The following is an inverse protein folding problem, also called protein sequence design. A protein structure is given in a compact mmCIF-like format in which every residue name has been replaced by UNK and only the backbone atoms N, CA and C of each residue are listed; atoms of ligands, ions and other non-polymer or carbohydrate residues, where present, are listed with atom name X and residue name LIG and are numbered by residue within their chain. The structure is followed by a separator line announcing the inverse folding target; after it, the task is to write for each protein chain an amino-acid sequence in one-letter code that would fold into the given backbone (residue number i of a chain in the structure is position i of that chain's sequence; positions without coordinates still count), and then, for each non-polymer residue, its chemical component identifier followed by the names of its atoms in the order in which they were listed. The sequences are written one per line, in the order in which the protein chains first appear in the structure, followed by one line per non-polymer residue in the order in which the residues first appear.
data_IF_629053024323
#
_entry.id   IF_629053024323
#
_cell.length_a   1.000
_cell.length_b   1.000
_cell.length_c   1.000
_cell.angle_alpha   90.00
_cell.angle_beta   90.00
_cell.angle_gamma   90.00
#
_symmetry.space_group_name_H-M   'P 1'
#
loop_
_entity.id
_entity.type
_entity.pdbx_description
1 polymer ?
#
# COMPACT_ATOMS: atom_id res chain seq x y z
N UNK A 1 -28.23 -24.84 -16.64
CA UNK A 1 -27.94 -23.65 -16.03
C UNK A 1 -26.43 -23.23 -16.68
N UNK A 2 -26.44 -22.00 -16.52
CA UNK A 2 -25.25 -21.36 -17.59
C UNK A 2 -23.85 -21.69 -16.84
N UNK A 3 -23.22 -22.23 -16.68
CA UNK A 3 -21.74 -22.32 -16.20
C UNK A 3 -20.67 -21.14 -16.63
N UNK A 4 -20.61 -19.88 -15.21
CA UNK A 4 -19.85 -19.21 -15.22
C UNK A 4 -18.71 -19.59 -14.36
N UNK A 5 -18.00 -20.25 -15.19
CA UNK A 5 -16.57 -20.86 -15.56
C UNK A 5 -15.53 -20.14 -15.86
N UNK A 6 -14.63 -19.81 -15.02
CA UNK A 6 -13.16 -18.80 -15.58
C UNK A 6 -13.29 -17.65 -17.01
N UNK A 7 -12.89 -16.60 -16.03
CA UNK A 7 -12.28 -15.63 -16.65
C UNK A 7 -12.48 -14.50 -15.63
N UNK A 8 -11.01 -13.88 -14.95
CA UNK A 8 -10.05 -13.70 -15.76
C UNK A 8 -8.79 -13.45 -14.80
N UNK A 9 -7.70 -13.74 -15.36
CA UNK A 9 -6.44 -13.78 -14.81
C UNK A 9 -5.43 -12.67 -15.98
N UNK A 10 -5.14 -11.62 -15.34
CA UNK A 10 -4.21 -10.42 -16.40
C UNK A 10 -4.40 -9.22 -16.51
N UNK A 11 -4.57 -8.24 -15.67
CA UNK A 11 -3.95 -6.96 -16.51
C UNK A 11 -3.32 -6.07 -15.69
N UNK A 12 -1.90 -6.21 -15.62
CA UNK A 12 -1.06 -5.28 -15.61
C UNK A 12 -1.27 -3.74 -16.72
N UNK A 13 -1.51 -3.24 -16.41
CA UNK A 13 -1.29 -1.84 -16.88
C UNK A 13 -1.58 -1.34 -18.13
N UNK A 14 -2.74 -0.67 -19.01
CA UNK A 14 -2.28 0.80 -19.87
C UNK A 14 -3.98 0.71 -20.22
N UNK A 15 -4.26 2.30 -19.49
CA UNK A 15 -4.75 3.56 -20.18
C UNK A 15 -6.52 2.76 -20.76
N UNK A 16 -7.67 4.02 -19.99
CA UNK A 16 -8.60 4.86 -20.58
C UNK A 16 -9.71 4.03 -21.76
N UNK A 17 -10.64 4.12 -21.30
CA UNK A 17 -11.96 3.80 -22.23
C UNK A 17 -13.39 4.33 -21.20
N UNK A 18 -13.34 5.38 -21.50
CA UNK A 18 -14.77 5.81 -21.34
C UNK A 18 -15.80 4.97 -21.57
N UNK A 19 -17.20 5.35 -21.00
CA UNK A 19 -18.41 4.57 -21.18
C UNK A 19 -19.23 5.43 -20.40
N UNK A 20 -20.60 5.46 -21.17
CA UNK A 20 -21.66 6.60 -20.67
C UNK A 20 -22.16 6.66 -19.76
N UNK A 21 -22.15 8.44 -19.15
CA UNK A 21 -23.00 8.29 -17.77
C UNK A 21 -24.51 7.75 -18.53
N UNK A 22 -25.25 7.12 -18.21
CA UNK A 22 -26.91 6.65 -17.80
C UNK A 22 -27.50 7.97 -17.15
N UNK A 23 -28.11 9.08 -17.65
CA UNK A 23 -29.00 10.25 -16.64
C UNK A 23 -30.18 9.14 -16.43
N UNK A 24 -30.01 9.17 -14.84
CA UNK A 24 -31.40 8.73 -14.51
C UNK A 24 -32.21 9.39 -13.32
N UNK A 25 -33.09 10.27 -13.69
CA UNK A 25 -33.59 11.58 -12.65
C UNK A 25 -33.79 11.28 -11.33
N UNK A 26 -33.23 12.15 -10.64
CA UNK A 26 -33.90 12.41 -9.16
C UNK A 26 -33.59 13.74 -8.23
N UNK A 27 -34.46 14.79 -8.57
CA UNK A 27 -33.96 16.03 -7.89
C UNK A 27 -35.11 16.13 -6.73
N UNK A 28 -34.67 16.94 -5.68
CA UNK A 28 -35.18 17.93 -5.27
C UNK A 28 -35.24 17.83 -3.53
N UNK A 29 -34.64 19.40 -3.19
CA UNK A 29 -35.02 20.01 -2.02
C UNK A 29 -33.46 19.68 -0.75
N UNK A 30 -32.89 20.55 -0.23
CA UNK A 30 -33.19 22.26 -0.29
C UNK A 30 -32.91 22.63 1.32
N UNK A 31 -32.35 23.59 1.74
CA UNK A 31 -32.30 23.76 3.45
C UNK A 31 -31.04 23.52 3.33
N UNK A 32 -30.13 24.47 4.06
CA UNK A 32 -30.33 25.89 4.62
C UNK A 32 -29.45 26.03 5.82
N UNK A 33 -28.43 26.74 6.09
CA UNK A 33 -27.99 27.25 7.64
C UNK A 33 -26.89 26.92 8.08
N UNK A 34 -25.76 27.48 8.28
CA UNK A 34 -24.90 28.50 9.18
C UNK A 34 -24.52 27.08 10.35
N UNK A 35 -23.07 27.57 10.81
CA UNK A 35 -23.03 27.35 12.08
C UNK A 35 -21.70 27.18 12.23
N UNK A 36 -20.79 28.56 12.49
CA UNK A 36 -19.38 28.75 13.09
C UNK A 36 -19.43 28.01 14.72
N UNK A 37 -18.67 27.38 14.56
CA UNK A 37 -17.91 27.88 16.17
C UNK A 37 -16.59 26.58 16.26
N UNK A 38 -15.55 27.29 16.45
CA UNK A 38 -15.49 28.53 17.88
C UNK A 38 -14.92 27.58 18.47
N UNK A 39 -13.55 27.33 18.86
CA UNK A 39 -12.78 26.63 19.83
C UNK A 39 -11.37 26.10 19.58
N UNK A 40 -11.07 27.60 20.37
CA UNK A 40 -9.76 27.99 20.86
C UNK A 40 -9.57 27.14 22.12
N UNK A 41 -8.50 26.06 22.11
CA UNK A 41 -8.20 25.91 23.47
C UNK A 41 -6.04 25.89 23.90
N UNK A 42 -6.08 27.05 24.26
CA UNK A 42 -4.65 27.18 24.85
C UNK A 42 -4.55 26.87 26.29
N UNK A 43 -4.27 25.72 26.87
CA UNK A 43 -4.16 25.31 27.53
C UNK A 43 -2.16 25.62 28.23
N UNK A 44 -1.99 26.85 29.34
CA UNK A 44 -1.14 27.15 29.40
C UNK A 44 -0.56 26.31 30.81
N UNK A 45 0.95 26.06 31.03
CA UNK A 45 2.14 25.56 31.87
C UNK A 45 2.93 25.96 32.24
N UNK A 46 2.62 27.43 32.80
CA UNK A 46 3.75 27.44 33.73
C UNK A 46 4.10 26.47 35.04
N UNK A 47 5.24 25.84 35.25
CA UNK A 47 5.70 25.26 36.28
C UNK A 47 7.32 25.72 36.58
N UNK A 48 6.97 26.64 37.46
CA UNK A 48 8.80 26.59 38.16
C UNK A 48 9.58 25.83 38.58
N UNK A 49 10.64 25.79 38.77
CA UNK A 49 11.08 25.00 40.21
C UNK A 49 12.80 25.56 40.31
N UNK A 50 13.25 25.65 41.13
CA UNK A 50 14.76 26.70 41.67
C UNK A 50 15.96 25.75 41.64
N UNK A 51 16.74 26.28 41.77
CA UNK A 51 18.12 25.60 41.88
C UNK A 51 19.50 26.30 42.04
N UNK A 52 19.56 27.19 42.59
CA UNK A 52 20.95 28.31 42.82
C UNK A 52 21.86 27.49 43.72
N UNK A 53 22.82 26.77 43.11
CA UNK A 53 23.91 26.62 43.72
C UNK A 53 25.42 27.19 43.54
N UNK A 54 25.80 27.99 44.22
CA UNK A 54 26.94 28.79 44.81
C UNK A 54 28.13 28.62 45.59
N UNK A 55 28.99 28.59 45.07
CA UNK A 55 30.44 28.88 45.97
C UNK A 55 31.14 27.61 45.59
N UNK A 56 32.56 28.29 45.15
CA UNK A 56 33.32 28.98 45.53
C UNK A 56 35.07 28.60 45.17
N UNK A 57 35.86 29.64 44.82
CA UNK A 57 37.35 29.70 45.34
C UNK A 57 38.11 28.69 44.37
N UNK A 58 39.19 29.04 44.16
CA UNK A 58 40.03 30.59 44.10
C UNK A 58 41.23 30.93 42.91
N UNK A 59 41.91 31.37 42.60
CA UNK A 59 43.09 31.67 42.10
C UNK A 59 44.06 30.76 40.94
N UNK A 60 44.25 31.29 40.11
CA UNK A 60 45.25 31.08 39.43
C UNK A 60 45.81 31.77 38.19
N UNK A 61 46.62 33.22 38.78
CA UNK A 61 47.30 34.63 38.19
C UNK A 61 48.30 33.85 36.80
N UNK A 62 48.90 34.66 36.26
CA UNK A 62 49.89 34.67 35.16
C UNK A 62 49.17 34.39 33.76
N UNK A 63 49.37 35.28 32.56
CA UNK A 63 49.93 36.19 32.31
C UNK A 63 50.87 35.91 31.11
N UNK A 64 50.55 36.45 29.78
CA UNK A 64 50.85 36.79 28.63
C UNK A 64 50.15 37.48 27.65
N UNK A 65 50.43 38.71 27.78
CA UNK A 65 50.14 39.73 26.42
C UNK A 65 50.52 39.37 25.15
N UNK A 66 50.66 39.94 24.17
CA UNK A 66 51.20 39.81 22.61
C UNK A 66 50.47 38.58 21.73
N UNK A 67 49.30 39.90 20.60
CA UNK A 67 49.50 40.82 19.55
C UNK A 67 48.73 40.76 19.29
N UNK A 68 48.13 41.95 18.66
CA UNK A 68 47.55 42.08 17.27
C UNK A 68 47.79 42.58 15.98
N UNK A 69 47.74 41.98 15.09
CA UNK A 69 47.16 42.61 13.63
C UNK A 69 47.64 41.77 12.34
N UNK A 70 46.65 41.85 11.70
CA UNK A 70 47.18 41.93 10.09
C UNK A 70 47.12 40.99 9.08
N UNK A 71 46.93 40.69 8.41
CA UNK A 71 46.36 40.33 6.82
C UNK A 71 47.54 40.84 5.83
N UNK A 72 47.69 39.45 5.11
CA UNK A 72 47.79 40.08 3.64
C UNK A 72 47.78 38.35 2.66
N UNK A 73 47.37 39.04 1.43
CA UNK A 73 46.87 38.80 0.28
C UNK A 73 48.69 38.57 -0.47
N UNK A 74 48.49 37.13 -0.77
CA UNK A 74 49.30 36.83 -1.34
C UNK A 74 49.42 36.27 -2.56
N UNK A 75 48.82 36.95 -4.20
CA UNK A 75 48.67 36.66 -5.45
C UNK A 75 50.24 36.16 -6.29
N UNK A 76 49.85 34.95 -6.50
CA UNK A 76 51.73 34.82 -7.65
C UNK A 76 51.49 33.94 -8.60
N UNK A 77 51.37 34.87 -9.61
CA UNK A 77 51.11 34.90 -11.45
C UNK A 77 51.66 34.36 -11.52
N UNK A 78 51.06 33.21 -13.20
CA UNK A 78 51.82 33.19 -13.90
C UNK A 78 53.60 32.24 -14.69
N UNK A 79 52.85 31.14 -15.06
CA UNK A 79 54.32 31.29 -16.42
C UNK A 79 53.36 30.35 -17.59
N UNK A 80 53.13 31.33 -18.33
CA UNK A 80 53.52 30.39 -19.93
C UNK A 80 53.71 29.66 -20.46
N UNK A 81 53.47 28.37 -20.67
CA UNK A 81 53.93 27.08 -21.99
C UNK A 81 52.99 27.49 -22.13
N UNK A 82 53.01 27.77 -23.93
CA UNK A 82 52.28 27.62 -24.83
C UNK A 82 52.75 26.17 -25.61
N UNK A 83 51.43 25.26 -25.42
CA UNK A 83 51.55 24.10 -26.55
C UNK A 83 50.47 24.04 -26.71
N UNK A 84 49.55 24.20 -27.94
CA UNK A 84 48.68 24.06 -28.66
C UNK A 84 48.68 23.12 -29.23
N UNK A 85 47.88 22.08 -28.18
CA UNK A 85 46.91 21.05 -27.97
C UNK A 85 45.69 21.12 -28.93
N UNK A 86 45.88 21.06 -30.24
CA UNK A 86 44.46 20.67 -30.57
C UNK A 86 43.25 20.42 -30.36
N UNK A 87 42.30 21.76 -30.20
CA UNK A 87 41.03 21.12 -29.56
C UNK A 87 39.93 20.40 -30.56
N UNK A 88 40.66 18.91 -30.37
CA UNK A 88 39.14 18.03 -30.74
C UNK A 88 38.24 18.38 -29.86
N UNK A 89 37.11 19.13 -30.08
CA UNK A 89 35.62 19.25 -29.07
C UNK A 89 35.07 17.79 -29.14
N UNK A 90 36.02 17.18 -27.96
CA UNK A 90 35.30 16.10 -27.61
C UNK A 90 33.97 16.30 -27.22
N UNK A 91 33.07 16.11 -27.79
CA UNK A 91 31.96 15.96 -28.00
C UNK A 91 31.50 15.40 -26.12
N UNK A 92 31.10 16.33 -25.37
CA UNK A 92 31.15 15.78 -23.58
C UNK A 92 29.57 15.31 -24.07
N UNK A 93 29.96 13.87 -24.03
CA UNK A 93 29.04 13.10 -23.97
C UNK A 93 27.98 13.09 -23.13
N UNK A 94 26.83 13.89 -22.88
CA UNK A 94 26.36 14.14 -21.29
C UNK A 94 27.11 13.20 -20.44
N UNK A 95 27.49 13.97 -19.07
CA UNK A 95 27.64 12.28 -18.01
C UNK A 95 26.50 12.74 -17.73
N UNK A 96 25.82 11.23 -17.84
CA UNK A 96 24.28 11.01 -17.27
C UNK A 96 24.41 11.27 -15.79
N UNK A 97 24.10 12.36 -15.14
CA UNK A 97 24.36 12.79 -14.04
C UNK A 97 24.03 11.56 -12.86
N UNK A 98 24.59 10.85 -12.64
CA UNK A 98 24.73 9.95 -11.63
C UNK A 98 22.87 9.64 -11.06
N UNK A 99 22.28 8.67 -11.09
CA UNK A 99 20.96 8.97 -10.33
C UNK A 99 20.72 9.82 -9.61
N UNK A 100 21.78 9.67 -8.05
CA UNK A 100 21.64 10.03 -6.78
C UNK A 100 21.88 11.78 -6.84
N UNK A 101 22.53 12.06 -7.79
CA UNK A 101 22.76 13.67 -8.06
C UNK A 101 21.26 13.86 -8.58
N UNK A 102 20.22 13.70 -9.48
CA UNK A 102 19.04 13.35 -10.06
C UNK A 102 17.92 13.84 -8.66
N UNK A 103 18.19 12.89 -7.29
CA UNK A 103 17.33 12.44 -6.33
C UNK A 103 16.89 13.85 -5.32
N UNK A 104 18.10 14.34 -4.96
CA UNK A 104 17.76 15.83 -4.29
C UNK A 104 17.27 14.98 -2.74
N UNK A 105 15.82 16.05 -2.36
CA UNK A 105 14.96 15.38 -1.10
C UNK A 105 14.73 14.02 -1.21
N UNK A 106 14.62 13.45 -2.76
CA UNK A 106 14.23 11.91 -2.61
C UNK A 106 15.17 10.68 -1.84
N UNK A 107 16.33 11.08 -1.98
CA UNK A 107 17.24 10.46 -1.30
C UNK A 107 16.88 9.70 -0.03
N UNK A 108 16.40 10.64 0.98
CA UNK A 108 15.47 10.50 2.32
C UNK A 108 14.45 9.10 2.05
N UNK A 109 14.01 8.77 1.19
CA UNK A 109 13.06 7.59 0.71
C UNK A 109 13.96 5.82 1.01
N UNK A 110 15.37 6.45 1.12
CA UNK A 110 16.17 5.38 1.02
C UNK A 110 15.74 4.82 3.10
N UNK A 111 15.39 5.86 3.85
CA UNK A 111 15.35 5.69 5.48
C UNK A 111 14.91 3.91 5.61
N UNK A 112 15.24 3.32 6.77
CA UNK A 112 14.47 2.67 7.10
C UNK A 112 13.02 2.55 7.60
N UNK A 113 12.42 1.39 7.51
CA UNK A 113 10.74 1.95 7.64
C UNK A 113 10.29 2.47 8.84
N UNK A 114 10.99 2.42 10.23
CA UNK A 114 10.40 3.13 11.57
C UNK A 114 10.93 4.65 11.10
N UNK A 115 12.01 5.21 10.93
CA UNK A 115 12.41 6.40 10.37
C UNK A 115 11.66 6.97 8.94
N UNK A 116 11.25 6.17 8.38
CA UNK A 116 9.91 7.01 7.83
C UNK A 116 8.70 7.11 7.73
N UNK A 117 8.44 6.17 8.15
CA UNK A 117 6.96 6.62 9.41
C UNK A 117 6.61 7.23 10.37
N UNK A 118 7.95 7.81 11.13
CA UNK A 118 7.56 8.50 11.91
C UNK A 118 8.49 9.64 11.67
N UNK A 119 8.61 9.71 10.55
CA UNK A 119 9.02 11.37 9.69
C UNK A 119 7.75 12.28 9.76
N UNK A 120 8.11 13.82 10.02
CA UNK A 120 7.12 14.59 10.95
C UNK A 120 7.29 15.79 10.01
N UNK A 121 7.84 15.63 8.34
CA UNK A 121 8.00 16.36 7.45
C UNK A 121 7.21 16.68 6.54
N UNK A 122 6.17 17.87 6.32
CA UNK A 122 4.82 17.96 5.61
C UNK A 122 5.26 17.28 4.42
N UNK A 123 6.60 17.52 3.63
CA UNK A 123 6.74 17.14 2.14
C UNK A 123 6.88 15.62 2.43
N UNK A 124 6.94 15.13 3.35
CA UNK A 124 6.65 13.60 3.00
C UNK A 124 5.46 13.08 3.50
N UNK A 125 4.45 13.61 4.17
CA UNK A 125 3.35 13.25 4.40
C UNK A 125 2.26 12.77 2.88
N UNK A 126 2.71 12.79 1.84
CA UNK A 126 1.92 12.65 0.84
C UNK A 126 2.42 10.92 0.59
N UNK A 127 3.92 10.72 0.57
CA UNK A 127 4.42 9.73 0.32
C UNK A 127 4.21 8.91 0.96
N UNK A 128 3.93 8.93 2.31
CA UNK A 128 4.18 8.23 3.57
C UNK A 128 2.07 7.92 3.15
N UNK A 129 1.42 8.80 2.96
CA UNK A 129 0.30 8.26 2.91
C UNK A 129 0.08 7.21 1.86
N UNK A 130 0.74 7.66 0.52
CA UNK A 130 1.08 6.89 -1.28
C UNK A 130 1.09 5.41 -0.23
N UNK A 131 2.40 4.87 0.31
CA UNK A 131 3.00 3.88 0.81
C UNK A 131 1.80 3.05 1.78
N UNK A 132 1.24 3.61 2.78
CA UNK A 132 0.06 3.04 3.64
C UNK A 132 -1.19 2.69 3.14
N UNK A 133 -1.42 3.68 2.16
CA UNK A 133 -2.73 3.28 1.28
C UNK A 133 -2.21 2.16 0.17
N UNK A 134 -1.28 1.83 -0.53
CA UNK A 134 -0.77 0.67 -1.08
C UNK A 134 -0.69 -0.19 -0.65
N UNK A 135 -0.39 0.07 0.67
CA UNK A 135 0.22 -1.22 1.47
C UNK A 135 -1.55 -1.68 2.26
N UNK A 136 -2.07 -0.93 2.27
CA UNK A 136 -3.76 -1.21 2.66
C UNK A 136 -4.11 -2.19 1.55
N UNK A 137 -3.87 -1.56 0.08
CA UNK A 137 -4.97 -2.19 -1.21
C UNK A 137 -3.92 -3.47 -1.26
N UNK A 138 -2.82 -3.70 -1.17
CA UNK A 138 -2.00 -5.06 -1.23
C UNK A 138 -3.03 -6.05 -0.02
N UNK A 139 -3.06 -5.46 1.06
CA UNK A 139 -3.74 -6.70 2.02
C UNK A 139 -4.87 -6.70 1.75
N UNK A 140 -5.89 -6.08 1.19
CA UNK A 140 -7.17 -6.18 0.91
C UNK A 140 -7.18 -6.93 -0.39
N UNK A 141 -6.31 -6.41 -1.22
CA UNK A 141 -6.27 -7.75 -2.47
C UNK A 141 -5.94 -9.17 -2.09
N UNK A 142 -5.28 -9.13 -1.24
CA UNK A 142 -4.62 -10.64 -1.12
C UNK A 142 -5.82 -11.15 0.09
N UNK A 143 -6.52 -10.70 0.81
CA UNK A 143 -7.89 -10.91 1.74
C UNK A 143 -8.78 -11.18 0.51
N UNK A 144 -9.19 -10.72 -0.22
CA UNK A 144 -10.16 -10.70 -1.59
C UNK A 144 -9.97 -11.91 -1.93
N UNK A 145 -8.19 -12.13 -2.37
CA UNK A 145 -8.25 -13.89 -3.32
C UNK A 145 -8.12 -14.91 -2.42
N UNK A 146 -8.03 -14.70 -1.24
CA UNK A 146 -8.37 -15.86 -0.16
C UNK A 146 -9.50 -16.24 0.20
N UNK A 147 -10.39 -15.07 -0.14
CA UNK A 147 -12.05 -14.92 0.17
C UNK A 147 -12.51 -15.79 -0.76
N UNK A 148 -12.01 -15.58 -2.23
CA UNK A 148 -12.63 -16.03 -3.41
C UNK A 148 -11.99 -17.23 -3.63
N UNK A 149 -10.73 -18.25 -2.92
CA UNK A 149 -10.30 -19.22 -2.70
C UNK A 149 -11.58 -20.06 -1.65
N UNK A 150 -11.82 -19.19 -0.88
CA UNK A 150 -12.84 -20.32 0.02
C UNK A 150 -14.29 -20.44 -0.56
N UNK A 151 -14.15 -19.63 -1.48
CA UNK A 151 -16.00 -19.60 -2.08
C UNK A 151 -15.75 -20.54 -2.81
N UNK A 152 -14.96 -21.00 -3.78
CA UNK A 152 -14.20 -21.83 -4.82
C UNK A 152 -14.52 -23.38 -4.23
N UNK A 153 -13.84 -23.57 -2.78
CA UNK A 153 -13.53 -24.69 -2.39
C UNK A 153 -15.42 -24.95 -1.57
N UNK A 154 -15.92 -24.29 -1.26
CA UNK A 154 -16.90 -24.56 -0.82
C UNK A 154 -17.95 -24.75 -2.00
N UNK A 155 -17.93 -23.78 -3.21
CA UNK A 155 -18.59 -24.22 -4.49
C UNK A 155 -18.43 -26.03 -4.72
N UNK A 156 -16.56 -26.36 -4.54
CA UNK A 156 -16.38 -27.50 -5.73
C UNK A 156 -16.83 -28.98 -4.28
N UNK A 157 -17.13 -28.50 -3.32
CA UNK A 157 -18.08 -29.51 -1.87
C UNK A 157 -19.59 -29.54 -2.32
N UNK A 158 -20.25 -28.16 -2.26
CA UNK A 158 -21.55 -28.69 -2.89
C UNK A 158 -21.79 -29.56 -4.30
N UNK A 159 -20.88 -29.40 -5.14
CA UNK A 159 -20.50 -29.99 -6.64
C UNK A 159 -20.45 -31.69 -6.29
N UNK A 160 -19.71 -31.50 -5.21
CA UNK A 160 -19.09 -33.03 -4.29
C UNK A 160 -20.63 -33.95 -3.70
N UNK A 161 -21.05 -33.13 -3.21
CA UNK A 161 -22.27 -33.43 -2.32
C UNK A 161 -23.78 -33.95 -3.52
N UNK A 162 -24.06 -33.00 -4.55
CA UNK A 162 -24.96 -33.34 -5.55
C UNK A 162 -24.43 -34.22 -6.17
N UNK A 163 -23.19 -34.56 -6.72
CA UNK A 163 -22.70 -35.54 -7.15
C UNK A 163 -23.07 -36.92 -6.50
N UNK A 164 -22.77 -37.32 -5.71
CA UNK A 164 -23.27 -38.40 -4.13
C UNK A 164 -24.49 -38.25 -4.27
N UNK A 165 -25.58 -37.33 -4.18
CA UNK A 165 -26.92 -37.11 -3.79
C UNK A 165 -27.61 -37.89 -5.54
N UNK A 166 -26.82 -37.41 -6.52
CA UNK A 166 -27.35 -37.65 -7.56
C UNK A 166 -27.12 -39.67 -8.26
N UNK A 167 -25.71 -39.98 -7.79
CA UNK A 167 -25.63 -41.20 -7.43
C UNK A 167 -26.47 -42.20 -6.60
N UNK A 168 -27.27 -41.90 -5.51
CA UNK A 168 -27.85 -42.60 -5.24
C UNK A 168 -28.95 -42.38 -5.51
N UNK A 169 -29.83 -41.32 -6.19
CA UNK A 169 -31.10 -40.94 -6.30
C UNK A 169 -31.17 -41.73 -7.65
N UNK A 170 -30.19 -42.25 -8.79
CA UNK A 170 -30.63 -42.61 -9.59
C UNK A 170 -30.28 -44.37 -9.94
N UNK A 171 -30.23 -44.73 -8.54
CA UNK A 171 -30.03 -46.36 -8.54
C UNK A 171 -31.13 -47.02 -9.14
N UNK A 172 -31.12 -48.28 -10.10
CA UNK A 172 -32.24 -48.82 -11.00
C UNK A 172 -32.66 -49.61 -9.67
N UNK A 173 -33.75 -50.13 -9.94
CA UNK A 173 -34.36 -51.43 -9.08
C UNK A 173 -33.68 -52.51 -8.91
N UNK A 174 -33.09 -52.78 -10.36
CA UNK A 174 -31.99 -54.10 -10.49
C UNK A 174 -30.83 -53.85 -9.27
N UNK A 175 -30.45 -53.04 -9.62
CA UNK A 175 -29.29 -52.70 -8.66
C UNK A 175 -29.44 -52.35 -6.85
N UNK A 176 -30.63 -51.79 -6.68
CA UNK A 176 -31.21 -51.75 -5.20
C UNK A 176 -31.71 -53.29 -4.76
N UNK A 177 -32.34 -54.10 -5.88
CA UNK A 177 -32.42 -55.68 -5.37
C UNK A 177 -31.26 -56.47 -5.27
N UNK A 178 -30.21 -56.04 -5.73
CA UNK A 178 -28.73 -56.71 -5.65
C UNK A 178 -28.09 -56.01 -4.59
N UNK A 179 -28.61 -54.90 -3.62
CA UNK A 179 -27.96 -54.98 -2.26
C UNK A 179 -28.42 -55.56 -1.33
N UNK A 180 -28.13 -55.87 -0.01
CA UNK A 180 -28.35 -56.48 0.93
C UNK A 180 -29.47 -55.72 1.40
N UNK A 181 -30.38 -56.43 2.09
CA UNK A 181 -32.01 -55.87 2.74
C UNK A 181 -31.73 -54.96 3.97
N UNK A 182 -30.40 -54.76 4.53
CA UNK A 182 -29.90 -54.16 5.83
C UNK A 182 -29.65 -52.39 4.81
N UNK A 183 -28.82 -53.17 3.59
CA UNK A 183 -29.00 -51.47 2.72
C UNK A 183 -29.79 -51.27 2.06
N UNK A 184 -30.75 -51.86 1.94
CA UNK A 184 -32.10 -50.85 1.05
C UNK A 184 -32.22 -50.26 2.05
N UNK A 185 -32.91 -51.02 3.29
CA UNK A 185 -33.60 -50.46 4.17
C UNK A 185 -32.60 -48.98 4.81
N UNK A 186 -31.90 -48.86 4.74
CA UNK A 186 -30.84 -47.99 5.10
C UNK A 186 -30.69 -46.62 3.91
N UNK A 187 -31.00 -46.71 2.53
CA UNK A 187 -31.06 -46.44 1.35
C UNK A 187 -31.85 -44.46 1.74
N UNK A 188 -33.17 -44.79 2.49
CA UNK A 188 -33.67 -43.70 2.25
C UNK A 188 -33.46 -42.64 3.62
N UNK A 189 -32.57 -43.52 4.33
CA UNK A 189 -32.14 -42.56 5.51
C UNK A 189 -30.64 -41.90 4.65
N UNK A 190 -29.81 -42.64 4.38
CA UNK A 190 -28.72 -42.34 3.23
C UNK A 190 -29.05 -40.73 2.65
N UNK A 191 -30.29 -41.04 1.54
CA UNK A 191 -30.51 -39.92 0.81
C UNK A 191 -30.82 -38.60 1.49
N UNK A 192 -31.95 -38.59 2.51
CA UNK A 192 -31.85 -38.20 3.48
C UNK A 192 -31.00 -37.03 3.83
N UNK A 193 -30.30 -37.71 4.96
CA UNK A 193 -29.22 -36.89 5.20
C UNK A 193 -28.26 -36.51 4.33
N UNK A 194 -28.15 -36.84 2.77
CA UNK A 194 -26.83 -36.15 2.65
C UNK A 194 -28.01 -34.99 1.70
N UNK A 195 -29.33 -34.96 1.35
CA UNK A 195 -30.16 -33.77 1.45
C UNK A 195 -29.90 -32.75 2.99
N UNK A 196 -29.89 -33.32 3.86
CA UNK A 196 -29.62 -32.45 4.66
C UNK A 196 -28.18 -31.35 4.78
N UNK A 197 -27.35 -32.20 4.47
CA UNK A 197 -25.95 -31.71 4.09
C UNK A 197 -25.57 -31.13 3.01
N UNK A 198 -26.33 -31.22 1.39
CA UNK A 198 -26.55 -30.49 0.50
C UNK A 198 -26.90 -29.03 1.03
N UNK A 199 -28.15 -28.70 1.98
CA UNK A 199 -28.92 -27.67 2.22
C UNK A 199 -28.36 -26.76 2.83
N UNK A 200 -27.55 -27.54 4.00
CA UNK A 200 -26.55 -26.77 4.84
C UNK A 200 -24.96 -26.54 4.00
N UNK A 201 -24.50 -27.25 2.94
CA UNK A 201 -23.59 -26.67 2.27
C UNK A 201 -23.80 -25.54 1.67
N UNK A 202 -25.13 -25.62 0.83
CA UNK A 202 -25.77 -24.33 0.29
C UNK A 202 -25.66 -23.23 1.10
N UNK A 203 -25.69 -23.35 2.36
CA UNK A 203 -25.34 -21.72 2.72
C UNK A 203 -24.60 -21.21 2.89
N UNK A 204 -23.50 -22.11 3.12
CA UNK A 204 -21.77 -22.14 3.42
C UNK A 204 -21.41 -21.55 1.96
N UNK A 205 -21.58 -21.84 1.10
CA UNK A 205 -21.84 -21.75 -0.65
C UNK A 205 -22.35 -20.15 -0.33
N UNK A 206 -23.99 -19.40 -0.05
CA UNK A 206 -23.99 -18.50 0.19
C UNK A 206 -23.32 -17.23 0.98
N UNK A 207 -22.92 -17.92 1.92
CA UNK A 207 -22.41 -17.16 2.84
C UNK A 207 -20.58 -16.58 2.28
N UNK A 208 -19.73 -17.69 2.07
CA UNK A 208 -18.35 -17.55 1.34
C UNK A 208 -18.86 -16.75 0.18
N UNK A 209 -19.28 -16.35 -0.41
CA UNK A 209 -19.67 -16.04 -2.04
C UNK A 209 -19.82 -14.77 -1.71
N UNK A 210 -20.60 -14.31 -0.90
CA UNK A 210 -21.20 -12.76 -0.07
C UNK A 210 -19.73 -12.40 0.82
N UNK A 211 -18.85 -12.87 1.51
CA UNK A 211 -17.32 -12.71 1.85
C UNK A 211 -16.48 -12.21 0.91
N UNK A 212 -16.93 -13.18 -0.23
CA UNK A 212 -15.53 -12.85 -1.34
C UNK A 212 -16.20 -11.28 -2.22
N UNK A 213 -17.28 -11.04 -2.04
CA UNK A 213 -18.22 -9.71 -3.12
C UNK A 213 -17.70 -8.61 -1.77
N UNK A 214 -17.90 -9.28 -0.41
CA UNK A 214 -17.08 -7.73 0.53
C UNK A 214 -15.60 -7.65 0.30
N UNK A 215 -15.10 -8.52 -0.05
CA UNK A 215 -13.85 -8.67 0.22
C UNK A 215 -12.84 -7.68 -1.25
N UNK A 216 -13.59 -7.92 -1.81
CA UNK A 216 -13.52 -7.64 -3.58
C UNK A 216 -13.77 -6.17 -3.27
N UNK A 217 -14.94 -5.53 -3.02
CA UNK A 217 -15.55 -4.25 -2.81
C UNK A 217 -14.69 -3.55 -2.05
N UNK A 218 -13.83 -4.06 -0.89
CA UNK A 218 -12.65 -3.51 -0.14
C UNK A 218 -11.57 -3.33 -0.92
N UNK A 219 -10.97 -4.63 -1.62
CA UNK A 219 -9.85 -4.11 -2.27
C UNK A 219 -9.97 -3.07 -3.04
N UNK A 220 -11.36 -3.03 -4.00
CA UNK A 220 -11.26 -1.76 -4.59
C UNK A 220 -11.44 -0.43 -3.99
N UNK A 221 -11.97 -0.12 -2.91
CA UNK A 221 -11.72 1.03 -2.20
C UNK A 221 -10.29 1.72 -1.85
N UNK A 222 -9.62 0.40 -1.28
CA UNK A 222 -8.22 0.73 -0.51
C UNK A 222 -7.42 0.92 -2.09
N UNK A 223 -7.56 0.86 -3.21
CA UNK A 223 -6.62 1.39 -4.36
C UNK A 223 -6.75 2.60 -4.79
N UNK A 224 -7.81 3.70 -3.81
CA UNK A 224 -8.20 5.27 -3.72
C UNK A 224 -6.95 5.53 -3.71
N UNK A 225 -5.92 6.56 -4.45
CA UNK A 225 -5.20 7.05 -4.37
C UNK A 225 -3.88 6.56 -3.91
N UNK A 226 -3.70 5.07 -4.96
CA UNK A 226 -2.42 4.14 -5.25
C UNK A 226 -2.21 3.94 -6.54
N UNK A 227 -2.57 5.12 -7.27
CA UNK A 227 -2.58 4.74 -8.86
C UNK A 227 -1.26 6.06 -9.07
N UNK A 228 -0.77 5.41 -10.09
CA UNK A 228 0.42 6.77 -10.65
C UNK A 228 0.32 7.91 -10.81
N UNK A 229 -0.89 8.59 -10.69
CA UNK A 229 -0.38 9.81 -10.96
C UNK A 229 -0.59 10.74 -9.24
N UNK A 230 -1.20 10.03 -8.43
CA UNK A 230 -1.18 9.89 -7.43
C UNK A 230 0.57 10.05 -6.57
N UNK A 231 1.49 8.72 -7.31
CA UNK A 231 2.26 8.38 -6.74
C UNK A 231 3.18 9.93 -7.36
N UNK A 232 3.42 10.19 -8.60
CA UNK A 232 3.78 11.07 -9.63
C UNK A 232 3.83 12.83 -8.49
N UNK A 233 2.40 13.17 -8.18
CA UNK A 233 2.11 14.02 -7.80
C UNK A 233 2.74 14.14 -5.97
N UNK A 234 2.89 13.11 -5.49
CA UNK A 234 3.22 12.97 -4.13
C UNK A 234 4.98 13.23 -4.22
N UNK A 235 5.55 12.90 -5.31
CA UNK A 235 7.40 13.13 -5.76
C UNK A 235 7.09 14.05 -6.34
N UNK A 236 6.02 14.84 -7.14
CA UNK A 236 6.78 16.44 -7.06
C UNK A 236 6.85 16.81 -6.08
N UNK A 237 5.92 17.07 -5.27
CA UNK A 237 5.64 17.83 -3.56
C UNK A 237 6.96 17.86 -3.03
N UNK A 238 7.16 16.88 -3.18
CA UNK A 238 8.32 16.08 -1.93
C UNK A 238 9.98 16.42 -2.93
N UNK A 239 9.98 16.68 -4.48
CA UNK A 239 11.49 16.91 -4.69
C UNK A 239 12.01 18.34 -5.30
N UNK A 240 12.83 18.33 -4.46
CA UNK A 240 13.79 19.82 -5.24
C UNK A 240 14.21 20.10 -6.18
N UNK A 241 14.39 18.89 -6.75
CA UNK A 241 15.22 18.67 -8.60
C UNK A 241 13.68 17.81 -9.63
N UNK A 242 14.04 18.30 -10.10
CA UNK A 242 12.66 17.43 -11.35
C UNK A 242 12.62 15.77 -11.43
N UNK A 243 11.71 15.99 -11.64
CA UNK A 243 11.36 14.42 -11.41
C UNK A 243 11.10 13.88 -12.59
N UNK A 244 12.26 13.05 -13.43
CA UNK A 244 12.24 12.15 -14.50
C UNK A 244 11.75 10.61 -14.53
N UNK A 245 11.85 10.55 -15.66
CA UNK A 245 11.21 8.85 -15.54
C UNK A 245 12.66 8.25 -14.54
N UNK A 246 13.71 8.16 -14.69
CA UNK A 246 14.55 7.57 -13.84
C UNK A 246 14.28 7.30 -12.93
N UNK A 247 14.02 9.02 -12.07
CA UNK A 247 13.86 9.09 -10.63
C UNK A 247 12.54 8.20 -10.38
N UNK A 248 11.35 8.70 -10.82
CA UNK A 248 10.21 7.64 -10.63
C UNK A 248 10.46 6.39 -10.73
N UNK A 249 10.84 6.21 -11.42
CA UNK A 249 11.59 4.48 -11.68
C UNK A 249 12.16 4.01 -10.91
N UNK A 250 13.06 4.08 -10.17
CA UNK A 250 13.66 4.26 -8.96
C UNK A 250 12.89 4.46 -7.49
N UNK A 251 12.15 5.44 -7.39
CA UNK A 251 10.96 5.89 -6.84
C UNK A 251 10.38 4.37 -5.96
N UNK A 252 10.01 4.54 -7.36
CA UNK A 252 9.09 3.02 -7.16
C UNK A 252 9.16 1.77 -6.68
N UNK A 253 10.72 1.35 -7.23
CA UNK A 253 11.50 0.01 -6.80
C UNK A 253 11.82 0.22 -5.34
N UNK A 254 12.19 1.92 -4.78
CA UNK A 254 12.23 1.92 -3.13
C UNK A 254 11.11 1.62 -2.43
N UNK A 255 9.80 2.06 -3.12
CA UNK A 255 8.61 2.31 -2.64
C UNK A 255 7.99 0.83 -2.77
N UNK A 256 7.92 0.05 -3.36
CA UNK A 256 7.79 -1.33 -3.30
C UNK A 256 8.31 -2.12 -2.24
N UNK A 257 9.14 -1.93 -2.00
CA UNK A 257 9.85 -2.75 -0.76
C UNK A 257 9.27 -2.10 0.41
N UNK A 258 8.76 -0.84 0.82
CA UNK A 258 8.42 -0.25 1.70
C UNK A 258 7.00 -0.73 1.84
N UNK A 259 6.00 -0.87 1.05
CA UNK A 259 4.47 -1.03 0.80
C UNK A 259 4.81 -2.62 1.46
N UNK A 260 5.74 -3.16 0.64
CA UNK A 260 5.58 -4.82 1.02
C UNK A 260 6.03 -4.79 3.12
N UNK A 261 6.77 -4.10 3.57
CA UNK A 261 7.19 -3.97 4.78
C UNK A 261 5.89 -3.21 5.84
N UNK A 262 5.28 -2.30 4.95
CA UNK A 262 3.85 -2.12 5.68
C UNK A 262 2.49 -2.88 5.96
N UNK A 263 2.75 -3.84 4.39
CA UNK A 263 1.64 -4.74 4.55
C UNK A 263 1.86 -5.51 5.78
N UNK A 264 3.05 -6.21 5.46
CA UNK A 264 3.58 -7.05 6.68
C UNK A 264 3.06 -6.72 8.08
N UNK A 265 3.73 -5.37 8.22
CA UNK A 265 2.90 -4.77 9.57
C UNK A 265 1.48 -4.71 9.85
N UNK A 266 0.88 -4.39 8.88
CA UNK A 266 -0.48 -3.99 8.92
C UNK A 266 -1.29 -5.98 9.17
N UNK A 267 -0.63 -6.67 8.53
CA UNK A 267 -1.26 -8.15 8.86
C UNK A 267 -0.96 -8.67 9.81
N UNK A 268 0.47 -7.97 10.58
CA UNK A 268 1.13 -8.70 11.74
C UNK A 268 0.02 -8.03 12.92
N UNK A 269 -0.73 -6.69 13.06
CA UNK A 269 -1.32 -6.29 13.70
C UNK A 269 -3.16 -6.71 13.46
N UNK A 270 -3.32 -7.20 12.21
CA UNK A 270 -4.37 -7.91 12.28
C UNK A 270 -4.74 -9.39 12.76
N UNK A 271 -3.65 -10.00 13.54
CA UNK A 271 -3.50 -11.18 13.97
C UNK A 271 -3.31 -10.89 15.64
N UNK A 272 -4.39 -11.38 16.64
CA UNK A 272 -3.85 -11.68 17.57
C UNK A 272 -3.50 -12.57 18.59
#
# INVERSE_FOLDING_TARGET
MTNRKTLFAALAALALLASPVLAGAGGNGGGGGNGNGGGNGNGGGNGGGNGKGNGGASHGNSGASHGKSSSAKGQVAKSETDTTVDTTEVSSVPKEKNIHAKLGRLNSLQRNINAYMNSKSKKFAAIQAFVTQSAKAKVAQAAADAAAATAAAAQAQLDALNTQLSALTSLTAAQIAAMSPADQAALPGKISALQAEVTAQQAVVTADNTAADQAEAAAVTATVGTDQASLDAALADMANKPVDADVTAWAQGVLAGKIDQMATKIEAQATP
#
